data_IF_761737819775
#
_entry.id   IF_761737819775
#
_cell.length_a   1.000
_cell.length_b   1.000
_cell.length_c   1.000
_cell.angle_alpha   90.00
_cell.angle_beta   90.00
_cell.angle_gamma   90.00
#
_symmetry.space_group_name_H-M   'P 1'
#
loop_
_entity.id
_entity.type
_entity.pdbx_description
1 polymer ?
#
# COMPACT_ATOMS: atom_id res chain seq x y z
N UNK A 1 -17.43 34.72 36.69
CA UNK A 1 -18.30 35.15 35.69
C UNK A 1 -19.36 34.66 34.99
N UNK A 2 -20.41 33.71 35.03
CA UNK A 2 -21.15 33.56 34.27
C UNK A 2 -20.77 33.50 32.75
N UNK A 3 -20.92 32.34 31.91
CA UNK A 3 -20.61 32.51 30.85
C UNK A 3 -22.04 32.72 29.98
N UNK A 4 -21.50 33.40 28.76
CA UNK A 4 -23.02 34.17 27.63
C UNK A 4 -24.14 32.68 27.77
N UNK A 5 -25.86 33.60 27.67
CA UNK A 5 -26.72 32.25 27.70
C UNK A 5 -26.29 31.92 26.49
N UNK A 6 -27.32 30.32 26.63
CA UNK A 6 -27.28 29.60 25.31
C UNK A 6 -27.60 29.83 23.96
N UNK A 7 -28.59 31.05 24.31
CA UNK A 7 -29.17 32.35 23.17
C UNK A 7 -28.11 33.06 22.54
N UNK A 8 -27.10 33.36 23.53
CA UNK A 8 -26.33 34.76 23.00
C UNK A 8 -24.79 33.67 22.38
N UNK A 9 -24.85 32.61 22.55
CA UNK A 9 -23.60 32.02 21.80
C UNK A 9 -23.57 31.94 20.40
N UNK A 10 -22.78 32.48 19.78
CA UNK A 10 -22.85 32.80 18.04
C UNK A 10 -22.76 31.53 18.03
N UNK A 11 -23.91 31.02 17.05
CA UNK A 11 -23.98 29.61 16.57
C UNK A 11 -23.29 29.85 14.81
N UNK A 12 -22.03 29.21 14.37
CA UNK A 12 -21.74 29.34 13.07
C UNK A 12 -22.67 29.09 12.48
N UNK A 13 -23.28 30.15 11.62
CA UNK A 13 -24.33 30.27 10.69
C UNK A 13 -23.91 28.75 9.56
N UNK A 14 -24.32 28.24 9.40
CA UNK A 14 -24.72 26.66 8.07
C UNK A 14 -26.44 26.62 7.97
N UNK A 15 -26.39 25.67 6.85
CA UNK A 15 -27.53 24.86 6.62
C UNK A 15 -27.59 23.87 7.02
N UNK A 16 -28.67 23.59 8.38
CA UNK A 16 -28.66 22.42 8.71
C UNK A 16 -29.84 21.57 8.09
N UNK A 17 -29.90 20.14 8.04
CA UNK A 17 -31.74 19.15 7.59
C UNK A 17 -32.41 19.17 8.89
N UNK A 18 -33.39 18.66 8.63
CA UNK A 18 -34.75 18.92 9.85
C UNK A 18 -34.16 18.12 11.27
N UNK A 19 -33.10 17.10 11.23
CA UNK A 19 -32.69 16.21 12.25
C UNK A 19 -31.17 17.45 13.09
N UNK A 20 -31.26 18.80 12.30
CA UNK A 20 -30.22 19.98 13.56
C UNK A 20 -28.85 19.21 12.69
N UNK A 21 -28.40 18.70 11.93
CA UNK A 21 -27.38 18.48 11.75
C UNK A 21 -26.88 19.00 10.57
N UNK A 22 -25.72 19.50 10.79
CA UNK A 22 -24.93 20.87 9.98
C UNK A 22 -24.49 20.38 8.02
N UNK A 23 -25.27 20.95 7.46
CA UNK A 23 -25.19 20.08 6.12
C UNK A 23 -25.01 21.22 5.24
N UNK A 24 -23.51 21.53 5.67
CA UNK A 24 -23.08 22.71 4.73
C UNK A 24 -22.14 21.94 3.44
N UNK A 25 -22.43 22.27 1.63
CA UNK A 25 -21.55 21.73 1.08
C UNK A 25 -20.25 22.36 1.18
N UNK A 26 -19.62 23.31 1.81
CA UNK A 26 -18.35 23.70 1.90
C UNK A 26 -17.88 22.63 2.82
N UNK A 27 -18.57 22.19 3.84
CA UNK A 27 -18.23 20.90 4.72
C UNK A 27 -17.92 19.52 4.51
N UNK A 28 -18.58 19.46 3.11
CA UNK A 28 -18.19 17.79 3.07
C UNK A 28 -16.54 18.32 1.59
N UNK A 29 -15.87 18.41 2.55
CA UNK A 29 -14.65 18.21 1.67
C UNK A 29 -14.57 17.07 1.28
N UNK A 30 -15.15 16.79 0.25
CA UNK A 30 -14.21 15.65 -0.50
C UNK A 30 -13.10 15.24 -0.44
N UNK A 31 -12.60 14.53 0.52
CA UNK A 31 -11.28 14.00 0.40
C UNK A 31 -11.33 12.90 -1.05
N UNK A 32 -10.36 13.42 -1.75
CA UNK A 32 -10.54 12.60 -2.77
C UNK A 32 -10.36 10.95 -2.28
N UNK A 33 -9.86 9.89 -2.32
CA UNK A 33 -8.93 8.96 -2.14
C UNK A 33 -7.56 9.19 -2.96
N UNK A 34 -6.54 8.85 -2.10
CA UNK A 34 -5.25 8.58 -2.43
C UNK A 34 -4.56 7.17 -2.08
N UNK A 35 -3.58 6.72 -2.67
CA UNK A 35 -2.75 5.77 -2.30
C UNK A 35 -1.95 6.04 -1.11
N UNK A 36 -1.87 5.41 -0.50
CA UNK A 36 -0.91 5.54 0.90
C UNK A 36 0.11 4.62 0.66
N UNK A 37 1.11 4.39 1.27
CA UNK A 37 2.22 3.60 1.69
C UNK A 37 2.57 3.39 3.15
N UNK A 38 2.02 2.50 4.05
CA UNK A 38 2.16 2.64 5.19
C UNK A 38 3.38 1.80 5.28
N UNK A 39 4.82 2.02 6.11
CA UNK A 39 5.93 1.26 6.43
C UNK A 39 5.31 0.69 8.03
N UNK A 40 5.58 -0.32 8.63
CA UNK A 40 5.16 -0.67 10.20
C UNK A 40 6.19 -1.35 10.26
N UNK A 41 7.34 -1.13 11.15
CA UNK A 41 8.02 -2.31 12.11
C UNK A 41 7.11 -2.92 13.39
N UNK A 42 7.58 -4.13 12.85
CA UNK A 42 6.62 -4.94 14.06
C UNK A 42 7.35 -6.19 15.06
N UNK A 43 7.40 -6.41 15.88
CA UNK A 43 7.97 -7.75 16.61
C UNK A 43 7.60 -8.80 15.23
N UNK A 44 8.66 -9.47 15.19
CA UNK A 44 8.69 -10.77 14.24
C UNK A 44 8.23 -12.31 14.99
N UNK A 45 6.65 -12.33 15.20
CA UNK A 45 6.68 -13.51 15.91
C UNK A 45 4.85 -14.13 15.12
N UNK A 46 4.90 -14.89 15.12
CA UNK A 46 3.62 -15.74 15.04
C UNK A 46 1.97 -14.53 14.88
N UNK A 47 1.12 -14.79 14.38
CA UNK A 47 0.18 -13.47 14.55
C UNK A 47 -0.08 -12.55 14.28
N UNK A 48 1.30 -11.79 14.42
CA UNK A 48 0.84 -10.73 14.21
C UNK A 48 0.31 -10.11 12.93
N UNK A 49 0.56 -10.80 11.93
CA UNK A 49 -0.01 -10.53 10.14
C UNK A 49 -1.35 -10.95 10.35
N UNK A 50 -2.14 -11.47 11.34
CA UNK A 50 -3.23 -12.27 11.73
C UNK A 50 -4.20 -11.04 12.41
N UNK A 51 -3.37 -9.79 13.34
CA UNK A 51 -4.04 -9.11 14.23
C UNK A 51 -3.82 -7.94 13.20
N UNK A 52 -2.44 -7.53 12.61
CA UNK A 52 -3.22 -6.09 11.80
C UNK A 52 -4.25 -6.25 10.34
N UNK A 53 -4.05 -8.09 9.72
CA UNK A 53 -5.28 -7.91 8.60
C UNK A 53 -6.68 -7.66 9.80
N UNK A 54 -6.71 -8.22 11.08
CA UNK A 54 -8.36 -8.50 11.70
C UNK A 54 -8.62 -6.74 12.07
N UNK A 55 -7.25 -5.95 11.82
CA UNK A 55 -8.15 -4.56 12.62
C UNK A 55 -8.13 -3.51 10.78
N UNK A 56 -8.04 -4.03 9.85
CA UNK A 56 -7.87 -3.22 8.18
C UNK A 56 -9.66 -4.19 8.53
N UNK A 57 -9.62 -5.37 8.47
CA UNK A 57 -10.82 -5.54 8.16
C UNK A 57 -11.92 -5.36 8.93
N UNK A 58 -12.08 -5.11 10.48
CA UNK A 58 -12.73 -4.12 11.63
C UNK A 58 -13.35 -2.83 11.02
N UNK A 59 -12.39 -2.02 10.34
CA UNK A 59 -12.04 -0.94 9.86
C UNK A 59 -12.57 -0.27 8.84
N UNK A 60 -13.11 -1.42 8.39
CA UNK A 60 -13.35 -1.74 6.31
C UNK A 60 -11.96 -0.91 5.98
N UNK A 61 -10.81 -0.95 6.23
CA UNK A 61 -9.72 -0.15 5.10
C UNK A 61 -9.59 -1.26 3.90
N UNK A 62 -9.51 -1.06 2.80
CA UNK A 62 -9.25 -2.12 1.66
C UNK A 62 -7.38 -2.43 1.48
N UNK A 63 -6.66 -3.30 2.29
CA UNK A 63 -5.38 -3.59 1.56
C UNK A 63 -4.91 -3.99 0.35
N UNK A 64 -4.64 -2.94 -0.53
CA UNK A 64 -4.19 -3.37 -2.10
C UNK A 64 -3.07 -4.39 -2.35
N UNK A 65 -1.77 -3.54 -1.50
CA UNK A 65 -0.94 -4.65 -1.75
C UNK A 65 0.16 -5.00 0.10
N UNK A 66 0.33 -5.90 0.15
CA UNK A 66 0.86 -6.23 1.93
C UNK A 66 2.16 -7.10 1.47
N UNK A 67 3.37 -6.56 2.03
CA UNK A 67 4.43 -7.03 1.79
C UNK A 67 5.17 -7.14 3.17
N UNK A 68 5.48 -8.35 3.49
CA UNK A 68 6.40 -8.50 4.83
C UNK A 68 7.50 -9.33 4.76
N UNK A 69 8.24 -8.63 5.80
CA UNK A 69 10.12 -9.07 5.51
C UNK A 69 10.68 -9.30 7.04
N UNK A 70 11.81 -9.83 6.78
CA UNK A 70 12.50 -9.50 8.32
C UNK A 70 13.36 -8.31 8.05
N UNK A 71 13.95 -7.79 8.96
CA UNK A 71 14.80 -6.43 9.03
C UNK A 71 16.30 -6.71 9.50
N UNK A 72 16.85 -6.07 9.68
CA UNK A 72 18.77 -6.46 10.18
C UNK A 72 18.43 -6.93 11.41
N UNK A 73 17.47 -6.64 12.60
CA UNK A 73 17.26 -7.13 14.10
C UNK A 73 16.02 -8.46 13.67
N UNK A 74 16.57 -10.04 14.00
CA UNK A 74 15.91 -11.02 13.92
C UNK A 74 14.44 -10.72 14.56
N UNK A 75 14.40 -9.97 15.28
CA UNK A 75 13.42 -9.90 16.30
C UNK A 75 12.14 -9.17 15.96
N UNK A 76 12.41 -8.58 14.79
CA UNK A 76 11.89 -7.26 13.71
C UNK A 76 11.40 -7.63 12.68
N UNK A 77 10.42 -7.20 12.31
CA UNK A 77 9.86 -7.23 10.83
C UNK A 77 9.19 -6.22 10.41
N UNK A 78 9.53 -6.03 8.78
CA UNK A 78 8.90 -4.76 8.76
C UNK A 78 7.84 -5.29 7.64
N UNK A 79 6.67 -4.47 7.72
CA UNK A 79 5.36 -4.44 6.64
C UNK A 79 5.23 -3.11 6.04
N UNK A 80 5.25 -3.24 4.77
CA UNK A 80 4.51 -2.26 3.98
C UNK A 80 3.26 -2.66 3.25
N UNK A 81 2.31 -1.41 3.81
CA UNK A 81 1.32 -1.91 3.45
C UNK A 81 0.54 -0.06 2.65
N UNK A 82 -0.11 -1.06 1.21
CA UNK A 82 -0.71 -0.10 0.58
C UNK A 82 -2.04 -0.15 0.98
N UNK A 83 -2.67 0.84 1.09
CA UNK A 83 -4.28 1.12 0.85
C UNK A 83 -4.58 2.68 0.04
N UNK A 84 -5.43 2.63 -0.52
CA UNK A 84 -6.68 3.64 -1.10
C UNK A 84 -7.51 4.39 -0.58
N UNK A 85 -7.34 5.31 0.60
CA UNK A 85 -8.33 6.14 1.60
C UNK A 85 -7.90 7.81 1.50
N UNK A 86 -9.51 8.46 1.51
CA UNK A 86 -9.39 9.88 1.94
C UNK A 86 -8.37 10.14 2.99
N UNK A 87 -7.88 11.21 3.44
CA UNK A 87 -6.30 11.84 4.21
C UNK A 87 -7.10 11.61 5.79
N UNK A 88 -8.33 11.53 6.08
CA UNK A 88 -9.15 11.24 7.49
C UNK A 88 -8.68 9.66 7.64
N UNK A 89 -8.61 9.11 6.76
CA UNK A 89 -8.86 7.43 6.59
C UNK A 89 -7.69 7.06 6.81
N UNK A 90 -6.41 7.53 6.22
CA UNK A 90 -4.98 7.19 5.92
C UNK A 90 -4.34 7.35 7.39
N UNK A 91 -4.32 9.15 8.38
CA UNK A 91 -4.33 8.82 9.35
C UNK A 91 -5.07 8.01 10.29
N UNK A 92 -5.92 7.80 10.06
CA UNK A 92 -6.60 6.82 11.50
C UNK A 92 -6.10 5.20 11.08
N UNK A 93 -5.58 4.90 9.85
CA UNK A 93 -5.00 3.42 9.73
C UNK A 93 -3.71 3.68 10.84
N UNK A 94 -3.01 4.71 10.48
CA UNK A 94 -1.90 4.71 10.86
C UNK A 94 -1.96 4.98 12.35
N UNK A 95 -2.89 5.81 12.75
CA UNK A 95 -3.45 5.82 14.22
C UNK A 95 -3.92 4.34 15.18
N UNK A 96 -4.56 3.59 14.16
CA UNK A 96 -4.93 2.36 14.98
C UNK A 96 -3.83 1.62 14.99
N UNK A 97 -2.59 0.97 13.62
CA UNK A 97 -1.83 0.25 13.81
C UNK A 97 -1.05 0.49 14.89
N UNK A 98 -1.04 1.89 15.28
CA UNK A 98 0.30 2.64 16.52
C UNK A 98 -0.10 1.61 18.10
N UNK A 99 -1.39 0.98 18.10
CA UNK A 99 -2.38 0.31 19.08
C UNK A 99 -2.10 -1.23 19.11
N UNK A 100 -2.50 -1.77 17.97
CA UNK A 100 -1.51 -3.28 18.51
C UNK A 100 -0.01 -2.93 18.89
N UNK A 101 -0.49 -4.03 20.00
CA UNK A 101 1.07 -4.41 21.30
C UNK A 101 1.95 -4.89 20.20
N UNK A 102 2.18 -5.39 19.30
CA UNK A 102 3.05 -5.94 18.21
C UNK A 102 4.17 -4.94 17.45
N UNK A 103 3.36 -3.42 17.55
CA UNK A 103 3.62 -2.53 16.77
C UNK A 103 4.41 -1.98 17.05
N UNK A 104 5.88 -1.81 16.71
CA UNK A 104 6.93 -0.78 17.79
C UNK A 104 6.62 0.89 16.90
N UNK A 105 6.68 0.74 15.30
CA UNK A 105 6.83 1.90 14.63
C UNK A 105 5.61 2.08 13.41
N UNK A 106 5.54 2.88 13.21
CA UNK A 106 4.66 2.99 12.00
C UNK A 106 4.99 4.72 11.01
N UNK A 107 5.03 4.44 10.34
CA UNK A 107 5.29 5.93 9.46
C UNK A 107 4.66 5.58 8.09
N UNK A 108 4.32 6.97 7.30
CA UNK A 108 3.64 6.90 6.24
C UNK A 108 4.77 7.27 5.58
N UNK A 109 5.04 6.70 4.45
CA UNK A 109 6.24 6.87 3.40
C UNK A 109 5.70 8.00 1.86
N UNK A 110 6.01 8.95 2.35
CA UNK A 110 5.48 10.42 1.72
C UNK A 110 6.82 10.83 0.05
N UNK A 111 6.04 11.09 -0.51
CA UNK A 111 7.03 11.74 -1.90
C UNK A 111 7.69 10.77 -2.66
N UNK A 112 9.38 10.83 -2.12
CA UNK A 112 10.27 10.38 -3.43
C UNK A 112 10.53 8.56 -2.33
N UNK A 113 9.81 8.15 -1.70
CA UNK A 113 10.34 6.51 -1.16
C UNK A 113 10.42 5.98 -2.30
N UNK A 114 11.63 4.99 -2.40
CA UNK A 114 12.34 4.08 -3.50
C UNK A 114 11.03 2.95 -2.98
N UNK A 115 9.99 2.55 -4.00
CA UNK A 115 9.62 1.89 -4.00
C UNK A 115 9.62 0.36 -5.44
N UNK A 116 9.61 -0.36 -4.70
CA UNK A 116 9.74 -1.77 -6.18
C UNK A 116 8.87 -3.04 -5.85
N UNK A 117 8.57 -3.57 -6.77
CA UNK A 117 7.34 -4.48 -7.00
C UNK A 117 8.11 -5.66 -8.15
N UNK A 118 8.36 -6.87 -7.72
CA UNK A 118 8.70 -8.36 -8.54
C UNK A 118 7.02 -9.19 -9.05
N UNK A 119 7.04 -8.97 -10.43
CA UNK A 119 6.62 -9.59 -11.17
C UNK A 119 7.29 -11.06 -11.49
N UNK A 120 6.43 -12.29 -11.72
CA UNK A 120 7.13 -13.51 -12.61
C UNK A 120 5.78 -13.58 -13.26
N UNK A 121 6.00 -13.44 -15.22
CA UNK A 121 5.00 -13.74 -15.52
C UNK A 121 5.25 -14.86 -16.48
N UNK A 122 4.42 -15.71 -16.49
CA UNK A 122 4.25 -17.41 -17.61
C UNK A 122 3.77 -16.90 -18.47
N UNK A 123 4.05 -17.34 -19.30
CA UNK A 123 3.51 -17.15 -20.61
C UNK A 123 4.16 -18.36 -21.56
N UNK A 124 3.41 -18.48 -22.88
CA UNK A 124 3.26 -19.89 -23.81
C UNK A 124 4.73 -19.84 -24.08
N UNK A 125 5.56 -21.61 -24.37
CA UNK A 125 6.78 -20.94 -25.01
C UNK A 125 6.84 -21.05 -26.31
N UNK A 126 5.20 -20.74 -27.29
CA UNK A 126 5.74 -20.99 -28.80
C UNK A 126 6.66 -20.17 -29.55
N UNK A 127 6.98 -18.78 -28.75
CA UNK A 127 8.34 -17.89 -29.24
C UNK A 127 8.31 -17.34 -28.05
N UNK A 128 9.77 -18.37 -28.09
CA UNK A 128 10.85 -17.68 -26.58
C UNK A 128 11.69 -16.39 -26.97
N UNK A 129 11.96 -16.65 -28.15
CA UNK A 129 13.32 -15.18 -28.76
C UNK A 129 12.46 -14.06 -28.87
N UNK A 130 10.93 -14.21 -29.08
CA UNK A 130 10.00 -12.49 -28.87
C UNK A 130 9.73 -12.54 -27.21
N UNK A 131 9.32 -13.62 -26.40
CA UNK A 131 9.20 -13.09 -25.01
C UNK A 131 10.29 -12.31 -24.37
N UNK A 132 11.71 -13.43 -25.08
CA UNK A 132 12.63 -12.72 -24.54
C UNK A 132 13.08 -11.26 -24.72
N UNK A 133 12.67 -10.64 -26.19
CA UNK A 133 13.17 -9.44 -26.86
C UNK A 133 11.80 -8.66 -26.01
N UNK A 134 10.79 -8.73 -25.13
CA UNK A 134 9.83 -7.74 -24.62
C UNK A 134 10.27 -7.86 -23.29
N UNK A 135 10.96 -9.16 -22.69
CA UNK A 135 11.45 -8.91 -21.36
C UNK A 135 12.66 -7.91 -21.39
N UNK A 136 13.72 -8.28 -22.05
CA UNK A 136 14.55 -7.32 -22.68
C UNK A 136 14.66 -5.68 -22.49
N UNK A 137 13.05 -5.10 -22.79
CA UNK A 137 12.55 -3.67 -22.90
C UNK A 137 12.13 -3.32 -21.42
N UNK A 138 12.00 -3.96 -20.71
CA UNK A 138 11.49 -3.81 -19.00
C UNK A 138 12.69 -4.31 -18.07
N UNK A 139 13.74 -4.19 -18.67
CA UNK A 139 15.03 -5.18 -17.97
C UNK A 139 14.33 -6.10 -17.03
N UNK A 140 13.79 -7.60 -17.51
CA UNK A 140 13.22 -8.65 -17.23
C UNK A 140 14.16 -9.31 -17.42
N UNK A 141 14.14 -10.45 -17.25
CA UNK A 141 15.02 -11.86 -17.79
C UNK A 141 14.15 -13.18 -17.44
N UNK A 142 13.78 -14.23 -18.93
CA UNK A 142 13.68 -15.41 -18.48
C UNK A 142 14.24 -16.30 -17.01
N UNK A 143 13.88 -16.53 -16.25
CA UNK A 143 14.15 -17.56 -15.03
C UNK A 143 14.13 -18.61 -15.24
N UNK A 144 13.31 -19.50 -15.96
CA UNK A 144 12.76 -20.74 -16.54
C UNK A 144 12.18 -20.64 -18.34
N UNK A 145 12.53 -21.86 -18.55
CA UNK A 145 12.17 -21.88 -20.13
C UNK A 145 11.84 -23.33 -20.26
N UNK A 146 10.48 -23.62 -20.89
CA UNK A 146 10.34 -25.01 -21.73
C UNK A 146 9.99 -25.16 -22.65
N UNK A 147 9.31 -26.31 -22.89
CA UNK A 147 8.93 -26.54 -24.67
C UNK A 147 7.26 -25.66 -24.67
N UNK A 148 7.16 -25.62 -23.24
CA UNK A 148 5.17 -25.47 -23.31
C UNK A 148 5.26 -24.07 -22.52
N UNK A 149 6.22 -23.63 -22.11
CA UNK A 149 6.31 -21.89 -21.27
C UNK A 149 7.53 -21.57 -21.50
N UNK A 150 7.60 -20.19 -20.92
CA UNK A 150 8.39 -19.48 -20.67
C UNK A 150 8.02 -18.54 -19.41
N UNK A 151 8.78 -18.70 -18.15
CA UNK A 151 8.83 -17.57 -16.71
C UNK A 151 9.57 -16.37 -17.07
N UNK A 152 8.85 -14.94 -17.24
CA UNK A 152 9.72 -14.52 -16.88
C UNK A 152 9.54 -13.46 -15.52
N UNK A 153 10.93 -13.10 -15.20
CA UNK A 153 11.15 -11.80 -14.04
C UNK A 153 11.21 -10.87 -14.08
N UNK A 154 10.26 -9.61 -13.82
CA UNK A 154 10.53 -8.17 -13.77
C UNK A 154 10.25 -7.75 -12.71
N UNK A 155 11.47 -6.46 -12.03
CA UNK A 155 11.55 -5.60 -11.28
C UNK A 155 11.34 -4.12 -11.43
N UNK A 156 10.57 -3.60 -10.66
CA UNK A 156 10.67 -2.36 -11.17
C UNK A 156 9.22 -1.31 -10.39
N UNK A 157 9.06 -0.29 -10.85
CA UNK A 157 8.10 0.65 -10.38
C UNK A 157 6.17 -0.13 -10.37
N UNK A 158 5.61 -0.12 -9.79
CA UNK A 158 4.06 -0.24 -10.32
C UNK A 158 3.89 -0.07 -12.03
N UNK A 159 4.01 1.21 -12.12
CA UNK A 159 3.87 1.22 -13.56
C UNK A 159 4.58 0.39 -14.75
N UNK A 160 5.96 0.04 -14.41
CA UNK A 160 6.48 -0.61 -15.44
C UNK A 160 6.01 -1.90 -14.90
N UNK A 161 5.88 -2.56 -14.18
CA UNK A 161 5.36 -3.63 -13.77
C UNK A 161 3.81 -4.04 -14.55
N UNK A 162 3.15 -2.76 -14.16
CA UNK A 162 1.56 -3.13 -15.19
C UNK A 162 1.48 -3.10 -16.89
N UNK A 163 2.55 -2.29 -17.06
CA UNK A 163 3.07 -2.00 -18.46
C UNK A 163 4.06 -3.24 -19.08
N UNK A 164 4.86 -3.82 -18.36
CA UNK A 164 5.22 -5.20 -19.07
C UNK A 164 3.75 -6.49 -18.55
N UNK A 165 3.24 -6.37 -18.14
CA UNK A 165 2.16 -7.51 -17.86
C UNK A 165 1.13 -6.99 -19.44
N UNK A 166 1.32 -5.79 -19.20
CA UNK A 166 0.38 -5.59 -20.89
C UNK A 166 0.84 -6.26 -21.52
N UNK A 167 2.29 -5.62 -21.97
CA UNK A 167 2.98 -6.13 -23.18
C UNK A 167 2.93 -7.50 -23.85
N UNK A 168 3.40 -8.36 -22.19
CA UNK A 168 3.48 -9.97 -22.10
C UNK A 168 1.98 -10.52 -22.73
N UNK A 169 0.53 -9.64 -22.68
CA UNK A 169 -0.73 -10.53 -23.22
C UNK A 169 -0.76 -11.05 -24.61
N UNK A 170 -0.07 -10.55 -25.36
CA UNK A 170 0.43 -11.15 -26.69
C UNK A 170 1.24 -12.35 -26.61
N UNK A 171 1.60 -13.32 -25.80
CA UNK A 171 2.01 -14.45 -25.46
C UNK A 171 1.23 -15.38 -24.81
N UNK A 172 -0.07 -15.17 -25.31
CA UNK A 172 -1.16 -16.33 -24.01
C UNK A 172 -0.31 -16.11 -22.73
N UNK A 173 -0.84 -14.97 -21.76
CA UNK A 173 -0.64 -15.40 -20.50
C UNK A 173 -1.14 -16.36 -19.59
N UNK A 174 -0.41 -17.28 -19.14
CA UNK A 174 -1.12 -18.67 -18.19
C UNK A 174 -0.91 -18.14 -16.76
N UNK A 175 -0.05 -17.57 -16.29
CA UNK A 175 0.03 -17.46 -14.79
C UNK A 175 0.91 -16.00 -14.73
N UNK A 176 -0.07 -15.13 -13.54
CA UNK A 176 1.21 -14.14 -13.05
C UNK A 176 0.97 -13.89 -11.38
N UNK A 177 2.65 -13.48 -11.11
CA UNK A 177 2.79 -13.94 -9.36
C UNK A 177 3.10 -12.21 -9.18
N UNK A 178 3.03 -11.68 -8.47
CA UNK A 178 3.19 -10.33 -7.99
C UNK A 178 3.62 -10.33 -6.58
N UNK A 179 4.57 -9.78 -5.76
CA UNK A 179 5.11 -9.38 -4.54
C UNK A 179 4.30 -8.57 -3.71
N UNK A 180 3.53 -7.88 -4.34
CA UNK A 180 3.38 -6.26 -3.81
C UNK A 180 4.38 -5.22 -3.73
N UNK A 181 3.85 -4.24 -3.24
CA UNK A 181 5.77 -2.99 -3.21
C UNK A 181 6.48 -3.21 -1.55
N UNK A 182 7.58 -3.36 -2.01
CA UNK A 182 8.88 -3.07 -1.00
C UNK A 182 8.88 -1.59 -1.50
N UNK A 183 9.15 -0.84 0.14
CA UNK A 183 9.60 0.24 0.12
C UNK A 183 10.40 0.80 1.51
N UNK A 184 11.02 2.17 0.74
CA UNK A 184 11.83 2.59 1.72
C UNK A 184 11.83 3.96 1.27
N UNK A 185 11.94 4.80 2.52
CA UNK A 185 12.61 5.90 2.64
C UNK A 185 13.84 6.74 2.55
N UNK A 186 13.67 7.45 1.11
CA UNK A 186 15.09 7.96 0.65
C UNK A 186 15.97 8.33 1.71
N UNK A 187 17.07 8.63 1.38
CA UNK A 187 18.17 9.34 2.55
C UNK A 187 18.25 8.69 3.75
N UNK A 188 19.18 9.23 4.94
CA UNK A 188 19.19 8.80 6.11
C UNK A 188 18.27 8.40 7.04
N UNK A 189 17.10 8.45 6.96
CA UNK A 189 16.03 8.13 7.67
C UNK A 189 15.50 6.95 7.80
N UNK A 190 15.26 6.40 9.01
CA UNK A 190 14.75 4.73 8.99
C UNK A 190 13.76 4.77 10.33
N UNK A 191 13.25 3.87 9.76
CA UNK A 191 12.05 3.31 10.65
C UNK A 191 12.54 2.40 12.36
N UNK A 192 13.50 2.24 12.25
CA UNK A 192 14.55 1.37 13.50
C UNK A 192 15.44 2.41 13.97
N UNK A 193 15.07 3.65 13.84
CA UNK A 193 15.87 4.71 15.07
C UNK A 193 15.15 5.69 15.33
N UNK A 194 14.06 5.68 15.20
CA UNK A 194 13.05 5.81 15.95
C UNK A 194 12.63 5.12 17.28
N UNK A 195 13.15 4.40 18.01
CA UNK A 195 12.98 3.50 19.04
C UNK A 195 13.59 3.83 19.86
#
# INVERSE_FOLDING_TARGET
MPGPAPDERMRPKGRRNTQGIRVDPEAEVTHEPRQAVLSALVKHRPGVLSEVSALFSRRQFNIESLTVGPTVDEDTARMTILIEEPEPGIDQAKKQLRKLVPVISVRELEGEAVRRELALVKVSGEKPDDVNAVADMYDGQAVDASTDSVTVEITGSKQKIDAAIEAFKQFDVQEIVRTGAAALERGPKTLEKDV
#
